data_IF_977149221503
#
_entry.id   IF_977149221503
#
_cell.length_a   1.000
_cell.length_b   1.000
_cell.length_c   1.000
_cell.angle_alpha   90.00
_cell.angle_beta   90.00
_cell.angle_gamma   90.00
#
_symmetry.space_group_name_H-M   'P 1'
#
loop_
_entity.id
_entity.type
_entity.pdbx_description
1 polymer ?
#
# COMPACT_ATOMS: atom_id res chain seq x y z
N UNK A 1 -36.57 14.70 4.58
CA UNK A 1 -35.21 14.40 4.53
C UNK A 1 -35.08 13.43 3.39
N UNK A 2 -34.60 13.91 2.47
CA UNK A 2 -34.09 13.04 1.35
C UNK A 2 -33.23 11.88 1.29
N UNK A 3 -33.53 10.75 1.32
CA UNK A 3 -32.70 9.76 0.87
C UNK A 3 -32.38 9.38 -0.17
N UNK A 4 -30.60 10.17 -0.67
CA UNK A 4 -30.20 10.21 -1.57
C UNK A 4 -29.28 8.66 -2.35
N UNK A 5 -30.45 7.96 -3.16
CA UNK A 5 -29.83 6.53 -3.89
C UNK A 5 -29.11 6.24 -3.91
N UNK A 6 -28.15 5.34 -3.37
CA UNK A 6 -26.56 4.64 -3.94
C UNK A 6 -26.65 4.05 -4.61
N UNK A 7 -26.75 5.05 -6.17
CA UNK A 7 -26.81 4.25 -7.39
C UNK A 7 -25.80 3.14 -7.69
N UNK A 8 -26.35 2.13 -8.44
CA UNK A 8 -26.04 0.94 -8.78
C UNK A 8 -24.31 0.57 -9.84
N UNK A 9 -23.95 1.77 -9.55
CA UNK A 9 -22.47 2.11 -10.47
C UNK A 9 -21.51 1.60 -9.52
N UNK A 10 -21.60 1.38 -8.09
CA UNK A 10 -20.12 1.27 -7.55
C UNK A 10 -19.39 0.46 -7.81
N UNK A 11 -20.13 -0.57 -9.27
CA UNK A 11 -19.14 -1.88 -9.53
C UNK A 11 -18.74 -1.92 -10.99
N UNK A 12 -17.79 -1.69 -11.32
CA UNK A 12 -17.19 -0.97 -12.50
C UNK A 12 -15.91 -1.97 -11.98
N UNK A 13 -15.25 -2.87 -13.24
CA UNK A 13 -14.05 -3.74 -12.87
C UNK A 13 -13.04 -2.49 -13.97
N UNK A 14 -12.13 -1.49 -13.32
CA UNK A 14 -11.77 -0.60 -13.76
C UNK A 14 -10.81 -1.36 -14.66
N UNK A 15 -10.71 -1.03 -15.98
CA UNK A 15 -9.46 -1.79 -17.08
C UNK A 15 -9.01 -0.81 -17.54
N UNK A 16 -7.85 -0.31 -16.64
CA UNK A 16 -6.46 0.84 -16.85
C UNK A 16 -6.51 0.93 -18.45
N UNK A 17 -5.93 2.09 -18.97
CA UNK A 17 -5.34 2.18 -20.38
C UNK A 17 -4.23 2.02 -20.06
N UNK A 18 -3.05 1.70 -20.66
CA UNK A 18 -1.63 1.30 -20.84
C UNK A 18 -1.37 3.47 -20.71
N UNK A 19 -0.24 3.75 -20.16
CA UNK A 19 0.24 5.03 -20.94
C UNK A 19 1.55 5.00 -20.14
N UNK A 20 2.69 5.09 -21.04
CA UNK A 20 4.03 4.81 -20.16
C UNK A 20 4.21 6.53 -20.03
N UNK A 21 4.86 6.77 -19.13
CA UNK A 21 5.45 8.51 -18.92
C UNK A 21 6.23 8.19 -17.17
N UNK A 22 7.69 8.47 -17.61
CA UNK A 22 8.50 8.27 -16.78
C UNK A 22 8.43 9.88 -15.40
N UNK A 23 8.10 9.32 -14.35
CA UNK A 23 8.70 9.81 -13.00
C UNK A 23 8.57 9.36 -11.60
N UNK A 24 9.11 9.56 -11.41
CA UNK A 24 9.34 8.65 -9.45
C UNK A 24 8.66 7.11 -9.56
N UNK A 25 9.94 6.64 -9.49
CA UNK A 25 9.83 4.79 -9.41
C UNK A 25 8.95 4.31 -8.07
N UNK A 26 7.73 4.41 -8.20
CA UNK A 26 7.34 4.07 -7.42
C UNK A 26 7.88 2.60 -6.01
N UNK A 27 8.18 3.34 -5.05
CA UNK A 27 9.07 2.78 -3.80
C UNK A 27 8.02 0.99 -3.57
N UNK A 28 8.03 0.23 -3.75
CA UNK A 28 8.04 -1.24 -3.38
C UNK A 28 7.67 -1.08 -1.39
N UNK A 29 6.63 -1.27 -0.74
CA UNK A 29 6.21 -1.20 0.47
C UNK A 29 7.30 -1.54 1.69
N UNK A 30 7.94 -2.74 0.87
CA UNK A 30 9.17 -3.27 1.85
C UNK A 30 10.54 -2.38 1.42
N UNK A 31 10.76 -1.97 0.39
CA UNK A 31 12.12 -0.90 0.62
C UNK A 31 12.20 0.13 1.43
N UNK A 32 10.58 0.94 1.32
CA UNK A 32 10.24 2.04 2.24
C UNK A 32 10.17 2.13 3.16
N UNK A 33 9.59 0.55 3.83
CA UNK A 33 9.71 0.32 5.04
C UNK A 33 11.57 0.37 6.09
N UNK A 34 12.33 -0.41 5.34
CA UNK A 34 13.73 -0.49 5.34
C UNK A 34 13.94 1.00 5.50
N UNK A 35 14.15 1.28 4.36
CA UNK A 35 14.83 2.89 4.06
C UNK A 35 14.15 3.83 5.23
N UNK A 36 13.14 3.90 5.76
CA UNK A 36 12.48 4.45 7.14
C UNK A 36 13.44 4.66 8.20
N UNK A 37 13.57 3.03 8.20
CA UNK A 37 13.79 2.59 9.42
C UNK A 37 15.93 2.55 9.46
N UNK A 38 15.98 2.29 8.63
CA UNK A 38 17.80 2.92 8.44
C UNK A 38 17.80 4.60 8.74
N UNK A 39 17.05 5.05 8.35
CA UNK A 39 17.03 6.82 8.75
C UNK A 39 16.61 7.46 10.32
N UNK A 40 15.97 6.32 10.49
CA UNK A 40 15.98 6.31 11.66
C UNK A 40 16.79 5.74 13.00
N UNK A 41 17.89 5.14 12.25
CA UNK A 41 19.03 4.29 13.11
C UNK A 41 18.80 3.66 13.62
N UNK A 42 17.77 2.70 13.62
CA UNK A 42 17.66 1.33 13.16
C UNK A 42 18.51 0.50 12.92
N UNK A 43 19.87 -0.23 13.64
CA UNK A 43 19.85 -1.42 13.03
C UNK A 43 19.63 -2.50 12.56
N UNK A 44 19.79 -3.06 11.34
CA UNK A 44 18.65 -4.32 10.54
C UNK A 44 20.01 -5.16 10.15
N UNK A 45 19.36 -6.39 10.83
CA UNK A 45 19.98 -7.65 10.18
C UNK A 45 20.52 -7.69 8.60
N UNK A 46 18.84 -7.67 8.01
CA UNK A 46 18.54 -7.69 6.57
C UNK A 46 19.49 -7.04 5.91
N UNK A 47 20.55 -7.14 4.62
CA UNK A 47 21.28 -6.80 3.89
C UNK A 47 20.62 -6.54 2.74
N UNK A 48 19.52 -7.34 2.06
CA UNK A 48 19.34 -7.13 0.71
C UNK A 48 17.88 -7.56 0.47
N UNK A 49 17.48 -6.95 -0.42
CA UNK A 49 15.21 -7.50 -0.49
C UNK A 49 15.85 -7.95 -2.37
N UNK A 50 15.88 -8.93 -2.12
CA UNK A 50 15.27 -9.49 -3.44
C UNK A 50 13.90 -10.36 -4.09
N UNK A 51 13.56 -9.26 -5.03
CA UNK A 51 12.01 -9.62 -5.31
C UNK A 51 11.71 -10.88 -5.54
N UNK A 52 11.08 -11.68 -5.85
CA UNK A 52 10.48 -13.36 -5.98
C UNK A 52 8.84 -13.11 -6.57
N UNK A 53 8.88 -14.31 -7.14
CA UNK A 53 7.45 -14.45 -7.90
C UNK A 53 6.76 -14.88 -6.51
N UNK A 54 5.25 -14.96 -6.32
CA UNK A 54 4.58 -15.71 -5.56
C UNK A 54 4.47 -16.91 -6.44
N UNK A 55 5.08 -17.65 -6.85
CA UNK A 55 5.28 -19.10 -7.36
C UNK A 55 6.57 -19.64 -6.91
N UNK A 56 7.30 -19.26 -6.14
CA UNK A 56 8.42 -19.22 -5.80
C UNK A 56 8.48 -19.47 -4.27
N UNK A 57 6.83 -19.02 -3.79
CA UNK A 57 7.30 -19.35 -2.37
C UNK A 57 5.68 -19.90 -2.05
N UNK A 58 5.72 -21.32 -2.07
CA UNK A 58 4.30 -22.25 -2.36
C UNK A 58 3.43 -21.72 -0.36
N UNK A 59 2.05 -21.26 -0.52
CA UNK A 59 1.64 -21.05 0.18
C UNK A 59 -0.17 -22.01 0.16
N UNK A 60 -0.59 -22.18 1.09
CA UNK A 60 -1.64 -23.04 1.17
C UNK A 60 -2.68 -22.62 0.56
N UNK A 61 -3.02 -21.69 0.27
CA UNK A 61 -3.60 -20.76 -0.10
C UNK A 61 -3.88 -20.29 -1.64
N UNK A 62 -4.63 -20.32 -2.60
CA UNK A 62 -4.38 -19.10 -3.71
C UNK A 62 -4.64 -17.43 -3.17
N UNK A 63 -3.52 -16.73 -3.47
CA UNK A 63 -3.53 -15.24 -3.49
C UNK A 63 -3.85 -14.62 -4.96
N UNK A 64 -4.77 -14.10 -5.00
CA UNK A 64 -5.38 -13.19 -5.99
C UNK A 64 -3.94 -11.73 -6.31
N UNK A 65 -3.88 -12.59 -7.93
CA UNK A 65 -2.95 -11.59 -8.54
C UNK A 65 -2.89 -10.29 -7.96
N UNK A 66 -4.27 -9.77 -8.34
CA UNK A 66 -4.53 -8.53 -8.17
C UNK A 66 -5.46 -7.98 -6.67
N UNK A 67 -4.67 -7.42 -5.30
CA UNK A 67 -5.69 -6.77 -4.86
C UNK A 67 -6.00 -5.61 -4.75
N UNK A 68 -5.85 -4.64 -5.51
CA UNK A 68 -6.13 -3.46 -6.02
C UNK A 68 -7.58 -3.05 -5.64
N UNK A 69 -8.04 -1.96 -5.22
CA UNK A 69 -9.15 -1.58 -4.88
C UNK A 69 -9.42 -0.31 -5.35
N UNK A 70 -10.81 0.07 -6.24
CA UNK A 70 -10.73 1.25 -6.55
C UNK A 70 -11.77 1.81 -5.75
N UNK A 71 -11.58 3.27 -4.99
CA UNK A 71 -11.70 3.77 -3.76
C UNK A 71 -12.91 4.92 -4.60
N UNK A 72 -13.30 5.05 -5.67
CA UNK A 72 -14.20 5.96 -5.90
C UNK A 72 -15.60 5.80 -5.71
N UNK A 73 -16.26 4.87 -5.52
CA UNK A 73 -17.43 4.84 -4.58
C UNK A 73 -17.17 5.19 -3.17
N UNK A 74 -15.88 5.03 -2.24
CA UNK A 74 -15.92 5.37 -0.93
C UNK A 74 -15.80 6.97 -1.32
N UNK A 75 -15.04 7.75 -2.01
CA UNK A 75 -14.86 9.24 -2.38
C UNK A 75 -16.58 9.53 -2.69
N UNK A 76 -17.57 8.99 -3.89
CA UNK A 76 -18.90 9.34 -4.19
C UNK A 76 -19.94 9.47 -2.68
N UNK A 77 -19.65 8.57 -2.57
CA UNK A 77 -20.53 7.93 -1.19
C UNK A 77 -20.40 9.11 0.20
N UNK A 78 -19.02 9.10 0.63
CA UNK A 78 -19.09 9.33 2.12
C UNK A 78 -18.01 10.63 1.59
N UNK A 79 -17.25 11.38 0.84
CA UNK A 79 -16.36 12.44 0.50
C UNK A 79 -14.82 11.77 0.97
N UNK A 80 -15.14 10.47 1.62
CA UNK A 80 -13.52 10.19 1.81
C UNK A 80 -12.67 9.61 0.83
N UNK A 81 -11.31 10.66 0.61
CA UNK A 81 -10.12 10.19 0.05
C UNK A 81 -9.16 9.79 1.32
N UNK A 82 -9.03 8.49 1.27
CA UNK A 82 -7.70 7.70 1.71
C UNK A 82 -6.54 8.63 1.36
N UNK A 83 -5.26 8.71 2.53
CA UNK A 83 -4.34 9.40 2.35
C UNK A 83 -3.08 8.16 1.73
N UNK A 84 -2.34 8.62 0.67
CA UNK A 84 -1.37 7.60 0.16
C UNK A 84 -0.87 6.84 1.66
N UNK A 85 -0.34 5.67 0.84
CA UNK A 85 0.32 4.61 2.18
C UNK A 85 1.26 4.86 3.00
N UNK A 86 1.91 5.59 1.70
CA UNK A 86 3.38 6.08 2.38
C UNK A 86 3.07 6.83 3.34
N UNK A 87 2.27 7.33 3.78
CA UNK A 87 1.48 8.57 5.20
C UNK A 87 1.45 8.08 6.52
N UNK A 88 0.92 7.01 6.19
CA UNK A 88 0.51 6.44 7.64
C UNK A 88 1.34 5.34 7.68
N UNK A 89 2.14 5.09 6.95
CA UNK A 89 3.91 4.19 7.11
C UNK A 89 4.21 4.74 8.05
N UNK A 90 4.54 6.16 7.59
CA UNK A 90 5.83 6.89 8.49
C UNK A 90 5.44 7.56 9.51
N UNK A 91 3.82 7.46 9.51
CA UNK A 91 3.59 8.27 11.12
C UNK A 91 3.26 6.72 12.13
N UNK A 92 2.92 5.48 11.63
CA UNK A 92 3.60 4.09 12.48
C UNK A 92 4.59 4.01 12.76
N UNK A 93 5.77 4.29 11.97
CA UNK A 93 7.02 3.81 12.22
C UNK A 93 7.47 4.78 12.92
N UNK A 94 7.22 5.86 12.82
CA UNK A 94 7.42 6.97 14.11
C UNK A 94 6.65 6.75 15.30
N UNK A 95 5.75 6.06 15.45
CA UNK A 95 5.62 5.72 16.33
C UNK A 95 5.74 4.75 17.61
N UNK A 96 6.33 3.87 16.14
CA UNK A 96 7.14 2.09 17.27
C UNK A 96 8.28 3.04 17.73
N UNK A 97 8.74 3.78 17.20
CA UNK A 97 10.41 4.21 17.77
C UNK A 97 11.50 3.62 18.00
N UNK A 98 12.94 4.48 18.18
CA UNK A 98 13.61 3.28 18.01
C UNK A 98 14.07 2.17 19.03
N UNK A 99 13.64 2.65 20.33
CA UNK A 99 13.26 2.04 21.52
C UNK A 99 12.68 0.56 21.37
N UNK A 100 11.93 0.41 20.90
CA UNK A 100 11.25 -1.00 20.30
C UNK A 100 12.32 -1.77 19.42
N UNK A 101 13.22 -1.28 18.78
CA UNK A 101 14.02 -2.01 18.77
C UNK A 101 15.36 -2.43 19.02
N UNK A 102 15.72 -2.25 20.15
CA UNK A 102 17.08 -1.62 21.20
C UNK A 102 16.96 -3.02 22.06
N UNK A 103 15.61 -4.00 21.80
CA UNK A 103 15.77 -5.23 22.93
C UNK A 103 16.69 -6.23 22.11
#
# INVERSE_FOLDING_TARGET
MRRKAIGQNCFTATSSPSNNTSSSARQSPTHAILESLRFRGVSLKATEVIPIASSEYHSKVTRPTNSRLDLTCLREAYGIQPPSWERPLAEELDALGPLHFAR
#
